data_IF_043508715369
#
_entry.id   IF_043508715369
#
_cell.length_a   1.000
_cell.length_b   1.000
_cell.length_c   1.000
_cell.angle_alpha   90.00
_cell.angle_beta   90.00
_cell.angle_gamma   90.00
#
_symmetry.space_group_name_H-M   'P 1'
#
loop_
_entity.id
_entity.type
_entity.pdbx_description
1 polymer ?
#
# COMPACT_ATOMS: atom_id res chain seq x y z
N UNK A 1 14.07 -81.68 24.40
CA UNK A 1 13.74 -80.30 24.77
C UNK A 1 12.88 -80.45 26.52
N UNK A 2 12.54 -79.40 26.92
CA UNK A 2 12.86 -79.48 28.21
C UNK A 2 11.03 -79.32 28.36
N UNK A 3 10.41 -80.13 29.12
CA UNK A 3 8.93 -80.22 29.21
C UNK A 3 8.27 -78.75 29.66
N UNK A 4 7.13 -77.98 29.44
CA UNK A 4 6.70 -77.52 29.93
C UNK A 4 6.10 -77.74 31.75
N UNK A 5 6.67 -76.52 32.70
CA UNK A 5 6.22 -76.90 34.00
C UNK A 5 5.19 -76.84 34.29
N UNK A 6 4.05 -77.02 33.26
CA UNK A 6 2.63 -76.85 33.48
C UNK A 6 2.37 -78.63 32.77
N UNK A 7 2.74 -78.88 31.57
CA UNK A 7 2.23 -80.42 31.64
C UNK A 7 2.68 -81.11 32.57
N UNK A 8 4.04 -80.60 33.48
CA UNK A 8 4.70 -81.64 34.92
C UNK A 8 3.34 -81.66 35.69
N UNK A 9 2.90 -80.25 35.98
CA UNK A 9 1.68 -80.36 37.08
C UNK A 9 0.19 -81.18 36.68
N UNK A 10 -0.04 -80.66 35.61
CA UNK A 10 -1.00 -81.53 34.97
C UNK A 10 -1.19 -83.15 34.77
N UNK A 11 -0.15 -83.28 34.48
CA UNK A 11 0.48 -84.68 34.26
C UNK A 11 0.93 -85.52 35.94
N UNK A 12 0.50 -84.80 37.01
CA UNK A 12 0.76 -85.49 37.92
C UNK A 12 -0.79 -84.98 38.63
N UNK A 13 -1.36 -83.96 38.65
CA UNK A 13 -2.85 -84.53 38.77
C UNK A 13 -3.28 -85.48 38.50
N UNK A 14 -2.88 -85.53 36.97
CA UNK A 14 -3.40 -86.90 36.26
C UNK A 14 -3.37 -88.11 36.33
N UNK A 15 -2.33 -88.37 37.28
CA UNK A 15 -1.40 -89.39 38.01
C UNK A 15 -2.53 -89.96 38.82
N UNK A 16 -2.00 -88.51 39.96
CA UNK A 16 -3.04 -88.41 41.13
C UNK A 16 -4.20 -88.95 41.40
N UNK A 17 -4.93 -88.65 40.52
CA UNK A 17 -6.62 -88.90 40.31
C UNK A 17 -7.24 -90.24 39.65
N UNK A 18 -5.80 -90.83 38.64
CA UNK A 18 -5.93 -92.36 38.35
C UNK A 18 -5.67 -93.60 39.63
N UNK A 19 -5.36 -92.94 40.53
CA UNK A 19 -4.80 -94.08 41.58
C UNK A 19 -5.88 -93.57 43.08
N UNK A 20 -6.67 -93.10 43.00
CA UNK A 20 -7.84 -91.99 44.20
C UNK A 20 -9.20 -93.52 43.85
N UNK A 21 -9.49 -93.78 44.35
CA UNK A 21 -10.84 -94.94 44.39
C UNK A 21 -12.02 -93.90 44.68
N UNK A 22 -12.14 -93.38 45.83
CA UNK A 22 -13.37 -92.41 46.11
C UNK A 22 -13.50 -91.48 45.88
N UNK A 23 -15.21 -91.18 45.73
CA UNK A 23 -15.38 -89.67 45.06
C UNK A 23 -14.63 -88.44 46.39
N UNK A 24 -14.67 -88.80 47.51
CA UNK A 24 -13.91 -87.56 48.48
C UNK A 24 -12.77 -87.50 48.07
N UNK A 25 -12.21 -88.39 47.98
CA UNK A 25 -10.76 -88.41 48.00
C UNK A 25 -10.01 -87.62 46.31
N UNK A 26 -11.01 -88.13 45.45
CA UNK A 26 -10.76 -87.32 43.99
C UNK A 26 -11.07 -85.68 44.62
N UNK A 27 -11.94 -85.39 44.86
CA UNK A 27 -12.57 -83.98 45.60
C UNK A 27 -11.33 -83.43 46.13
N UNK A 28 -10.55 -83.87 47.09
CA UNK A 28 -9.83 -83.25 47.82
C UNK A 28 -8.20 -83.09 47.13
N UNK A 29 -8.10 -84.32 46.17
CA UNK A 29 -7.17 -84.14 45.08
C UNK A 29 -7.17 -82.71 44.22
N UNK A 30 -8.40 -82.62 43.81
CA UNK A 30 -8.92 -81.60 42.88
C UNK A 30 -8.56 -80.21 43.26
N UNK A 31 -8.91 -80.05 44.71
CA UNK A 31 -9.06 -78.96 45.14
C UNK A 31 -7.59 -78.55 46.35
N UNK A 32 -7.00 -79.49 46.35
CA UNK A 32 -5.42 -79.33 46.60
C UNK A 32 -4.46 -78.70 44.93
N UNK A 33 -5.35 -79.17 43.94
CA UNK A 33 -4.42 -78.67 42.59
C UNK A 33 -4.82 -77.44 42.26
N UNK A 34 -6.21 -76.57 42.98
CA UNK A 34 -6.37 -75.62 42.58
C UNK A 34 -5.65 -74.62 43.44
N UNK A 35 -5.47 -75.32 44.97
CA UNK A 35 -4.35 -73.98 45.73
C UNK A 35 -3.30 -73.86 45.29
N UNK A 36 -2.98 -75.20 44.56
CA UNK A 36 -1.57 -74.69 44.08
C UNK A 36 -1.29 -74.20 42.89
N UNK A 37 -2.40 -74.08 42.31
CA UNK A 37 -2.46 -73.27 41.07
C UNK A 37 -2.92 -71.84 41.04
N UNK A 38 -3.18 -71.54 42.40
CA UNK A 38 -3.76 -69.92 43.01
C UNK A 38 -2.49 -69.47 43.40
N UNK A 39 -1.44 -70.73 44.01
CA UNK A 39 -0.16 -69.85 44.72
C UNK A 39 0.52 -70.16 43.88
N UNK A 40 0.45 -70.21 42.50
CA UNK A 40 1.84 -70.27 41.44
C UNK A 40 1.26 -68.90 40.67
N UNK A 41 -0.23 -68.58 40.49
CA UNK A 41 -0.43 -67.71 39.60
C UNK A 41 -1.25 -67.04 40.27
N UNK A 42 -1.00 -65.95 41.57
CA UNK A 42 -1.36 -64.77 42.06
C UNK A 42 -1.90 -63.84 41.32
N UNK A 43 -1.69 -63.80 40.19
CA UNK A 43 -2.16 -62.75 38.86
C UNK A 43 -3.15 -63.19 38.35
N UNK A 44 -3.67 -64.59 38.33
CA UNK A 44 -5.17 -64.87 37.84
C UNK A 44 -6.19 -63.96 38.01
N UNK A 45 -6.14 -63.59 39.13
CA UNK A 45 -7.47 -63.25 39.73
C UNK A 45 -7.34 -61.46 39.60
N UNK A 46 -6.37 -61.14 38.94
CA UNK A 46 -6.09 -59.56 38.52
C UNK A 46 -6.50 -59.58 37.21
N UNK A 47 -6.81 -60.65 36.07
CA UNK A 47 -7.19 -60.58 35.00
C UNK A 47 -8.68 -60.20 34.61
N UNK A 48 -8.61 -59.21 33.82
CA UNK A 48 -9.73 -59.01 33.06
C UNK A 48 -10.26 -59.61 32.74
N UNK A 49 -11.78 -59.85 33.11
CA UNK A 49 -13.06 -61.31 32.38
C UNK A 49 -13.40 -60.56 31.21
N UNK A 50 -13.73 -61.50 30.22
CA UNK A 50 -14.64 -61.09 29.27
C UNK A 50 -15.79 -59.99 29.82
N UNK A 51 -16.22 -60.21 30.88
CA UNK A 51 -17.15 -59.50 31.50
C UNK A 51 -16.95 -57.86 31.60
N UNK A 52 -15.61 -57.79 32.20
CA UNK A 52 -14.89 -56.65 32.38
C UNK A 52 -14.39 -55.77 30.97
N UNK A 53 -13.85 -56.46 30.31
CA UNK A 53 -13.57 -56.12 29.18
C UNK A 53 -14.85 -55.56 28.33
N UNK A 54 -16.04 -56.17 28.03
CA UNK A 54 -17.08 -56.12 27.25
C UNK A 54 -17.80 -54.45 28.09
N UNK A 55 -17.93 -54.48 29.31
CA UNK A 55 -18.54 -53.53 30.19
C UNK A 55 -17.37 -52.13 29.85
N UNK A 56 -16.03 -52.07 29.62
CA UNK A 56 -15.07 -51.20 29.54
C UNK A 56 -14.99 -50.53 28.40
N UNK A 57 -15.68 -51.39 27.38
CA UNK A 57 -15.72 -51.30 25.47
C UNK A 57 -17.08 -50.72 25.57
N UNK A 58 -18.00 -51.06 25.98
CA UNK A 58 -19.25 -50.07 26.27
C UNK A 58 -19.62 -48.92 26.62
N UNK A 59 -18.52 -48.48 28.02
CA UNK A 59 -18.29 -47.27 28.83
C UNK A 59 -17.38 -46.60 27.27
N UNK A 60 -16.51 -47.10 27.25
CA UNK A 60 -15.62 -46.07 25.89
C UNK A 60 -16.85 -45.91 24.80
N UNK A 61 -17.39 -46.84 24.41
CA UNK A 61 -18.35 -46.18 23.17
C UNK A 61 -19.19 -44.96 23.65
N UNK A 62 -19.77 -44.98 24.41
CA UNK A 62 -20.69 -44.04 25.21
C UNK A 62 -19.73 -42.50 25.41
N UNK A 63 -18.66 -43.19 25.91
CA UNK A 63 -18.11 -41.39 26.35
C UNK A 63 -17.46 -41.19 24.78
N UNK A 64 -16.94 -41.65 23.62
CA UNK A 64 -16.91 -41.75 22.50
C UNK A 64 -17.91 -40.72 21.77
N UNK A 65 -19.14 -41.27 21.81
CA UNK A 65 -20.40 -41.02 21.19
C UNK A 65 -20.49 -39.41 21.72
N UNK A 66 -20.20 -39.25 23.40
CA UNK A 66 -20.36 -38.28 23.82
C UNK A 66 -19.66 -36.94 23.77
N UNK A 67 -18.14 -37.55 23.37
CA UNK A 67 -17.37 -36.62 23.37
C UNK A 67 -17.57 -36.05 21.66
N UNK A 68 -17.81 -37.16 20.58
CA UNK A 68 -18.84 -36.77 19.33
C UNK A 68 -19.68 -36.12 19.29
N UNK A 69 -20.92 -35.79 20.21
CA UNK A 69 -21.89 -34.92 20.37
C UNK A 69 -21.44 -33.38 20.92
N UNK A 70 -20.47 -33.30 21.69
CA UNK A 70 -19.47 -32.11 22.25
C UNK A 70 -19.75 -31.49 21.08
N UNK A 71 -18.22 -32.28 20.53
CA UNK A 71 -17.67 -31.59 19.34
C UNK A 71 -18.37 -31.06 18.34
N UNK A 72 -19.45 -31.71 17.78
CA UNK A 72 -20.64 -31.36 17.14
C UNK A 72 -20.88 -30.10 17.06
N UNK A 73 -21.47 -30.05 18.39
CA UNK A 73 -22.24 -28.84 19.04
C UNK A 73 -21.20 -27.93 19.28
N UNK A 74 -19.64 -27.62 19.67
CA UNK A 74 -18.66 -27.12 19.73
C UNK A 74 -18.84 -26.14 18.16
N UNK A 75 -18.02 -27.03 17.10
CA UNK A 75 -18.15 -26.93 15.97
C UNK A 75 -19.29 -25.64 15.00
N UNK A 76 -20.28 -26.50 15.44
CA UNK A 76 -21.65 -25.34 14.81
C UNK A 76 -21.37 -24.30 15.95
N UNK A 77 -21.56 -23.96 16.93
CA UNK A 77 -21.25 -22.83 17.51
C UNK A 77 -20.16 -21.70 16.80
N UNK A 78 -18.63 -22.33 17.11
CA UNK A 78 -17.80 -21.79 16.26
C UNK A 78 -18.23 -21.25 14.87
N UNK A 79 -18.58 -22.01 14.08
CA UNK A 79 -19.18 -21.83 12.53
C UNK A 79 -20.42 -20.53 12.70
N UNK A 80 -21.48 -20.80 13.68
CA UNK A 80 -22.09 -19.55 14.03
C UNK A 80 -21.65 -17.96 14.36
N UNK A 81 -20.66 -18.53 15.04
CA UNK A 81 -19.65 -16.79 15.14
C UNK A 81 -18.86 -16.32 13.92
N UNK A 82 -18.11 -17.73 14.11
CA UNK A 82 -17.71 -16.79 11.97
C UNK A 82 -18.56 -16.78 11.66
N UNK A 83 -19.65 -16.93 11.01
CA UNK A 83 -20.20 -16.27 9.68
C UNK A 83 -20.89 -14.61 10.46
N UNK A 84 -20.82 -14.73 11.88
CA UNK A 84 -21.65 -13.18 12.24
C UNK A 84 -20.20 -12.36 12.16
N UNK A 85 -19.01 -12.81 12.09
CA UNK A 85 -18.12 -11.56 12.40
C UNK A 85 -17.69 -11.37 10.57
N UNK A 86 -17.44 -12.80 10.11
CA UNK A 86 -17.99 -12.16 8.55
C UNK A 86 -18.15 -11.17 8.23
N UNK A 87 -19.70 -11.20 8.00
CA UNK A 87 -20.46 -10.50 7.85
C UNK A 87 -21.16 -8.60 8.76
N UNK A 88 -19.83 -8.96 9.55
CA UNK A 88 -19.75 -7.74 10.21
C UNK A 88 -18.43 -6.59 10.10
N UNK A 89 -17.51 -7.76 9.46
CA UNK A 89 -16.58 -7.02 8.77
C UNK A 89 -17.17 -6.90 7.51
N UNK A 90 -18.21 -7.59 6.26
CA UNK A 90 -18.13 -7.49 5.54
C UNK A 90 -18.85 -6.31 5.26
N UNK A 91 -20.18 -5.61 6.41
CA UNK A 91 -20.54 -4.26 6.44
C UNK A 91 -20.20 -3.48 6.99
N UNK A 92 -18.53 -3.26 7.47
CA UNK A 92 -17.76 -2.52 7.97
C UNK A 92 -16.57 -2.05 6.70
N UNK A 93 -16.60 -3.12 5.95
CA UNK A 93 -15.69 -3.13 4.97
C UNK A 93 -16.44 -2.05 3.83
N UNK A 94 -18.10 -2.81 3.54
CA UNK A 94 -18.61 -1.57 2.72
C UNK A 94 -18.85 -0.06 3.38
N UNK A 95 -19.00 0.42 4.25
CA UNK A 95 -19.15 1.37 4.82
C UNK A 95 -17.68 1.97 4.63
N UNK A 96 -16.38 1.82 5.14
CA UNK A 96 -15.23 1.95 4.66
C UNK A 96 -15.44 2.67 3.37
N UNK A 97 -15.40 1.68 2.51
CA UNK A 97 -15.51 1.61 0.48
C UNK A 97 -16.67 3.12 0.47
N UNK A 98 -17.88 2.94 1.02
CA UNK A 98 -19.00 4.34 0.79
C UNK A 98 -18.21 5.67 0.96
N UNK A 99 -17.76 5.59 2.04
CA UNK A 99 -16.74 6.74 2.71
C UNK A 99 -15.21 7.46 1.92
N UNK A 100 -14.78 6.08 1.32
CA UNK A 100 -13.56 6.86 0.87
C UNK A 100 -14.02 6.97 -0.85
N UNK A 101 -14.94 6.74 -1.10
CA UNK A 101 -15.78 7.25 -2.68
C UNK A 101 -16.25 8.77 -2.32
N UNK A 102 -16.89 9.23 -1.28
CA UNK A 102 -17.69 10.44 -1.09
C UNK A 102 -16.10 11.14 -0.65
N UNK A 103 -14.81 10.33 -0.35
CA UNK A 103 -14.20 11.22 -0.23
C UNK A 103 -13.39 11.86 -1.34
N UNK A 104 -12.72 10.88 -2.30
CA UNK A 104 -12.52 10.73 -4.02
C UNK A 104 -13.50 11.82 -4.41
N UNK A 105 -14.46 11.72 -4.50
CA UNK A 105 -15.61 12.95 -5.61
C UNK A 105 -15.63 14.34 -4.70
N UNK A 106 -15.25 14.45 -3.44
CA UNK A 106 -15.36 15.88 -2.47
C UNK A 106 -13.21 16.42 -3.51
N UNK A 107 -12.62 15.21 -3.36
CA UNK A 107 -11.27 15.56 -3.67
C UNK A 107 -11.29 15.92 -5.31
N UNK A 108 -12.16 15.00 -6.15
CA UNK A 108 -12.30 15.58 -8.10
C UNK A 108 -12.88 16.66 -7.43
N UNK A 109 -14.01 17.12 -7.20
CA UNK A 109 -14.23 18.41 -6.94
C UNK A 109 -13.67 19.75 -6.94
N UNK A 110 -13.00 19.48 -5.49
CA UNK A 110 -12.16 20.44 -5.06
C UNK A 110 -11.49 20.98 -6.61
N UNK A 111 -10.31 19.67 -7.08
CA UNK A 111 -9.50 19.66 -8.30
C UNK A 111 -9.74 20.40 -9.03
N UNK A 112 -11.44 20.21 -9.69
CA UNK A 112 -12.01 20.68 -10.64
C UNK A 112 -12.17 22.49 -10.57
N UNK A 113 -12.44 22.69 -9.52
CA UNK A 113 -12.57 24.29 -8.99
C UNK A 113 -11.72 24.76 -9.00
N UNK A 114 -10.31 24.68 -8.83
CA UNK A 114 -8.98 25.33 -8.20
C UNK A 114 -8.18 24.99 -10.31
N UNK A 115 -8.71 23.76 -11.03
CA UNK A 115 -7.69 24.12 -12.47
C UNK A 115 -9.51 25.27 -12.79
N UNK A 116 -10.31 25.29 -12.47
CA UNK A 116 -10.91 26.23 -13.12
C UNK A 116 -10.48 27.48 -12.62
N UNK A 117 -9.98 27.96 -11.73
CA UNK A 117 -9.44 29.22 -10.67
C UNK A 117 -8.40 29.95 -11.48
N UNK A 118 -7.10 28.43 -11.88
CA UNK A 118 -5.88 28.79 -12.54
C UNK A 118 -6.37 28.82 -14.28
N UNK A 119 -6.97 28.36 -14.99
CA UNK A 119 -7.32 28.53 -15.92
C UNK A 119 -7.91 30.13 -16.26
N UNK A 120 -8.71 30.82 -15.52
CA UNK A 120 -9.03 32.26 -15.33
C UNK A 120 -7.69 33.57 -14.78
N UNK A 121 -7.53 32.77 -14.05
CA UNK A 121 -6.25 33.83 -13.41
C UNK A 121 -4.93 33.58 -14.70
N UNK A 122 -4.83 32.81 -15.44
CA UNK A 122 -4.21 32.42 -16.62
C UNK A 122 -4.71 33.69 -17.92
N UNK A 123 -5.71 33.39 -18.33
CA UNK A 123 -6.10 34.16 -18.74
C UNK A 123 -6.45 36.28 -18.86
N UNK A 124 -6.66 36.04 -16.92
CA UNK A 124 -6.27 37.51 -17.06
C UNK A 124 -4.86 37.85 -16.95
N UNK A 125 -3.96 36.94 -16.82
CA UNK A 125 -2.85 37.43 -16.50
C UNK A 125 -2.41 37.48 -18.26
N UNK A 126 -2.86 36.53 -19.81
CA UNK A 126 -2.60 37.06 -20.86
C UNK A 126 -3.68 38.42 -21.96
N UNK A 127 -4.51 38.56 -21.07
CA UNK A 127 -5.20 39.83 -21.17
C UNK A 127 -4.35 41.25 -21.14
N UNK A 128 -3.67 40.89 -19.27
CA UNK A 128 -2.95 41.83 -18.97
C UNK A 128 -1.63 42.17 -19.81
N UNK A 129 -0.80 40.87 -19.95
CA UNK A 129 -0.21 41.02 -21.19
C UNK A 129 0.03 41.56 -22.53
N UNK A 130 -0.86 40.98 -23.05
CA UNK A 130 -1.61 41.81 -24.55
C UNK A 130 -1.77 43.60 -24.47
N UNK A 131 -2.12 44.19 -23.51
CA UNK A 131 -2.37 45.40 -23.22
C UNK A 131 -0.66 46.38 -22.45
N UNK A 132 -0.25 45.20 -21.83
CA UNK A 132 1.07 46.10 -21.53
C UNK A 132 1.88 45.65 -23.07
N UNK A 133 1.83 44.79 -23.70
CA UNK A 133 2.75 44.94 -25.16
C UNK A 133 2.53 46.00 -25.79
N UNK A 134 0.84 46.19 -26.19
CA UNK A 134 0.23 47.21 -26.80
C UNK A 134 0.87 48.55 -26.92
N UNK A 135 1.35 48.58 -25.44
CA UNK A 135 1.55 49.76 -24.33
C UNK A 135 2.78 50.42 -25.10
N UNK A 136 3.45 49.08 -24.77
CA UNK A 136 4.88 49.61 -25.00
C UNK A 136 4.94 49.44 -26.68
N UNK A 137 4.18 49.11 -27.67
CA UNK A 137 4.55 49.23 -28.98
C UNK A 137 4.27 50.49 -29.57
N UNK A 138 3.20 51.54 -28.60
CA UNK A 138 2.72 52.92 -29.33
C UNK A 138 3.54 53.64 -28.03
N UNK A 139 4.35 53.29 -27.10
CA UNK A 139 5.28 54.10 -26.84
C UNK A 139 6.53 53.88 -27.68
N UNK A 140 6.93 53.02 -27.87
CA UNK A 140 8.13 52.48 -29.34
C UNK A 140 8.04 53.79 -30.46
N UNK A 141 6.47 53.43 -31.21
CA UNK A 141 6.16 54.55 -31.99
C UNK A 141 6.41 55.63 -31.91
N UNK A 142 5.92 56.49 -30.76
CA UNK A 142 6.00 57.84 -30.29
C UNK A 142 7.54 57.95 -30.21
N UNK A 143 8.37 57.25 -29.87
CA UNK A 143 9.99 57.80 -29.63
C UNK A 143 10.25 57.82 -31.16
N UNK A 144 10.13 56.90 -31.85
CA UNK A 144 10.76 56.84 -32.91
C UNK A 144 9.97 58.34 -34.04
N UNK A 145 8.67 58.37 -33.63
CA UNK A 145 7.96 59.99 -34.26
C UNK A 145 9.01 61.07 -33.68
N UNK A 146 9.39 60.94 -32.48
CA UNK A 146 9.98 62.21 -31.89
C UNK A 146 11.58 62.07 -32.38
N UNK A 147 11.71 61.23 -32.62
CA UNK A 147 13.55 60.39 -33.21
C UNK A 147 13.42 61.25 -34.65
N UNK A 148 12.56 60.92 -35.73
CA UNK A 148 12.66 61.37 -36.86
C UNK A 148 12.04 63.11 -36.82
N UNK A 149 11.54 63.34 -36.10
CA UNK A 149 11.29 65.00 -35.85
C UNK A 149 12.70 65.73 -35.63
N UNK A 150 13.06 65.15 -34.46
CA UNK A 150 14.78 65.97 -34.06
C UNK A 150 15.55 65.45 -35.27
N UNK A 151 15.66 64.98 -35.61
CA UNK A 151 16.30 64.66 -36.94
C UNK A 151 16.33 65.73 -37.95
N UNK A 152 15.00 65.85 -38.31
CA UNK A 152 14.80 66.75 -39.36
C UNK A 152 15.15 68.33 -39.31
N UNK A 153 14.35 68.58 -37.89
CA UNK A 153 14.93 69.65 -37.43
C UNK A 153 16.26 70.20 -36.97
N UNK A 154 17.32 68.72 -36.88
CA UNK A 154 18.67 69.09 -36.81
C UNK A 154 18.97 69.07 -38.60
N UNK A 155 18.51 68.55 -39.26
CA UNK A 155 19.50 68.97 -40.56
C UNK A 155 18.62 70.52 -40.89
N UNK A 156 17.51 70.60 -41.23
CA UNK A 156 16.94 72.11 -40.95
C UNK A 156 17.88 72.70 -40.73
N UNK A 157 18.25 72.85 -39.14
CA UNK A 157 19.22 74.03 -38.74
C UNK A 157 20.89 74.06 -39.15
N UNK A 158 21.15 72.51 -39.56
CA UNK A 158 22.60 72.79 -40.39
C UNK A 158 22.68 73.27 -41.39
N UNK A 159 21.77 72.93 -42.31
CA UNK A 159 21.51 73.58 -43.43
C UNK A 159 21.40 75.17 -43.68
N UNK A 160 20.60 75.84 -42.43
CA UNK A 160 20.40 77.43 -42.00
C UNK A 160 22.10 77.52 -41.56
N UNK A 161 22.49 77.24 -40.87
CA UNK A 161 23.69 77.36 -40.28
C UNK A 161 24.76 77.25 -41.39
N UNK A 162 25.05 76.10 -42.33
CA UNK A 162 25.96 76.18 -43.39
C UNK A 162 25.87 77.48 -44.72
N UNK A 163 24.29 77.93 -44.67
CA UNK A 163 23.94 78.67 -45.60
C UNK A 163 24.39 80.48 -45.08
N UNK A 164 24.11 80.26 -43.56
CA UNK A 164 24.78 81.92 -43.00
C UNK A 164 26.19 81.87 -42.92
N UNK A 165 27.17 81.02 -43.07
CA UNK A 165 28.74 80.78 -42.57
C UNK A 165 28.64 81.02 -44.33
N UNK A 166 28.22 80.29 -45.68
CA UNK A 166 28.50 80.50 -46.45
C UNK A 166 28.43 81.98 -46.76
N UNK A 167 26.93 82.63 -46.89
CA UNK A 167 26.86 84.15 -47.02
C UNK A 167 27.79 84.69 -46.47
N UNK A 168 28.16 84.59 -45.00
CA UNK A 168 28.69 85.45 -44.25
C UNK A 168 30.72 85.12 -45.11
N UNK A 169 31.23 84.53 -45.46
CA UNK A 169 31.95 83.94 -46.05
C UNK A 169 32.33 84.55 -47.92
N UNK A 170 31.13 84.46 -48.03
CA UNK A 170 31.08 84.91 -49.52
C UNK A 170 31.24 86.82 -49.59
N UNK A 171 30.43 87.19 -48.68
CA UNK A 171 30.53 88.56 -48.19
C UNK A 171 32.25 89.23 -47.80
N UNK A 172 32.68 88.31 -46.82
CA UNK A 172 34.28 88.80 -46.56
C UNK A 172 34.96 88.39 -47.55
N UNK A 173 35.02 87.58 -48.34
CA UNK A 173 35.55 87.79 -49.89
C UNK A 173 35.40 88.92 -50.96
N UNK A 174 34.26 89.11 -50.60
CA UNK A 174 34.21 90.66 -51.45
C UNK A 174 34.51 91.56 -51.08
N UNK A 175 34.26 92.37 -50.05
CA UNK A 175 35.48 93.08 -49.24
C UNK A 175 36.73 93.16 -49.25
N UNK A 176 37.74 91.95 -49.28
CA UNK A 176 38.78 92.16 -49.47
C UNK A 176 39.18 92.07 -50.73
N UNK A 177 38.40 91.58 -51.85
CA UNK A 177 38.37 92.20 -52.80
C UNK A 177 38.05 93.28 -53.62
N UNK A 178 37.42 94.53 -53.07
CA UNK A 178 37.38 95.66 -52.86
C UNK A 178 38.56 96.29 -52.27
N UNK A 179 38.91 95.87 -50.89
CA UNK A 179 40.52 96.59 -50.26
C UNK A 179 41.15 96.00 -51.32
N UNK A 180 42.00 95.25 -51.55
CA UNK A 180 43.00 95.20 -52.70
C UNK A 180 42.87 95.24 -53.46
N UNK A 181 42.09 95.76 -54.92
CA UNK A 181 41.72 96.73 -55.36
C UNK A 181 41.85 97.82 -55.33
N UNK A 182 41.70 98.77 -54.19
CA UNK A 182 42.07 99.47 -53.56
C UNK A 182 43.56 100.04 -53.11
N UNK A 183 44.25 98.68 -52.89
CA UNK A 183 45.44 98.61 -52.78
C UNK A 183 46.86 99.07 -53.71
N UNK A 184 45.96 98.09 -55.09
CA UNK A 184 46.40 98.34 -56.21
C UNK A 184 46.61 99.89 -56.67
N UNK A 185 45.49 100.37 -56.48
CA UNK A 185 45.26 101.61 -56.98
C UNK A 185 46.10 102.78 -56.46
N UNK A 186 46.82 102.40 -55.22
CA UNK A 186 47.27 103.27 -53.90
C UNK A 186 49.00 102.62 -54.26
N UNK A 187 49.16 101.38 -54.81
CA UNK A 187 50.60 100.89 -54.57
C UNK A 187 50.95 100.62 -55.98
N UNK A 188 50.43 100.75 -56.81
CA UNK A 188 50.84 100.27 -58.24
C UNK A 188 51.82 101.65 -58.98
N UNK A 189 52.81 100.93 -59.73
CA UNK A 189 53.83 102.00 -60.34
C UNK A 189 53.49 103.41 -60.87
#
# INVERSE_FOLDING_TARGET
MPESPLMSAAFDLYTKLKHTSSDEERAEVIAQAFDALEARFPQLTDLATQGHVRESELRLQKEIKEVEARLQKEIKEVEARLQKDIKEVEARLQKDIKAVELQIKEVESQLQKDIKGVELQIMELEARLQKDIKGVELQIKEVDARLQERISQLEVSLHQALAAQTRWLIGGLAILGVVLKLADVLIGP
#
